data_IF_270904370874
#
_entry.id   IF_270904370874
#
_cell.length_a   1.000
_cell.length_b   1.000
_cell.length_c   1.000
_cell.angle_alpha   90.00
_cell.angle_beta   90.00
_cell.angle_gamma   90.00
#
_symmetry.space_group_name_H-M   'P 1'
#
loop_
_entity.id
_entity.type
_entity.pdbx_description
1 polymer ?
#
# COMPACT_ATOMS: atom_id res chain seq x y z
N UNK A 1 4.52 13.32 1.75
CA UNK A 1 4.47 12.99 0.23
C UNK A 1 3.38 13.51 -0.43
N UNK A 2 4.10 13.76 -1.78
CA UNK A 2 3.18 15.11 -2.32
C UNK A 2 1.72 13.74 -3.48
N UNK A 3 0.43 14.39 -3.07
CA UNK A 3 -0.42 14.39 -3.89
C UNK A 3 -1.22 14.87 -5.18
N UNK A 4 -1.26 14.79 -6.53
CA UNK A 4 -1.72 15.55 -7.33
C UNK A 4 -2.70 15.45 -7.42
N UNK A 5 -3.90 16.42 -7.60
CA UNK A 5 -5.43 16.38 -7.70
C UNK A 5 -5.70 17.16 -9.11
N UNK A 6 -6.31 16.10 -9.85
CA UNK A 6 -6.48 16.78 -11.10
C UNK A 6 -7.81 16.81 -11.48
N UNK A 7 -8.33 18.25 -11.39
CA UNK A 7 -10.03 17.98 -11.66
C UNK A 7 -10.11 19.79 -11.92
N UNK A 8 -10.95 19.82 -13.04
CA UNK A 8 -11.42 20.97 -13.59
C UNK A 8 -12.37 22.27 -12.14
N UNK A 9 -13.17 21.57 -11.20
CA UNK A 9 -14.03 22.28 -10.47
C UNK A 9 -13.30 22.67 -9.40
N UNK A 10 -12.96 24.22 -9.54
CA UNK A 10 -11.99 24.62 -7.44
C UNK A 10 -12.69 23.95 -6.68
N UNK A 11 -13.94 24.00 -7.07
CA UNK A 11 -14.39 23.44 -5.07
C UNK A 11 -14.33 22.51 -5.10
N UNK A 12 -13.84 21.34 -6.17
CA UNK A 12 -13.51 20.01 -5.63
C UNK A 12 -12.12 20.02 -5.04
N UNK A 13 -10.96 20.72 -6.07
CA UNK A 13 -9.66 20.88 -5.56
C UNK A 13 -9.59 21.63 -4.00
N UNK A 14 -10.53 23.02 -3.72
CA UNK A 14 -10.52 23.51 -2.17
C UNK A 14 -10.62 22.17 -1.56
N UNK A 15 -11.82 21.18 -1.52
CA UNK A 15 -12.24 20.67 -0.50
C UNK A 15 -10.70 19.65 -0.22
N UNK A 16 -10.66 18.83 -1.26
CA UNK A 16 -9.78 17.67 -1.42
C UNK A 16 -8.14 18.13 -0.37
N UNK A 17 -8.07 19.42 -1.04
CA UNK A 17 -6.94 20.22 -0.59
C UNK A 17 -6.71 19.82 1.13
N UNK A 18 -8.04 20.86 1.65
CA UNK A 18 -8.13 21.03 2.80
C UNK A 18 -8.23 19.88 3.62
N UNK A 19 -8.88 18.43 3.25
CA UNK A 19 -9.04 17.26 3.82
C UNK A 19 -7.40 16.44 3.98
N UNK A 20 -6.54 16.90 2.36
CA UNK A 20 -5.28 15.87 2.30
C UNK A 20 -4.60 16.24 3.03
N UNK A 21 -4.39 17.97 2.98
CA UNK A 21 -3.73 18.74 4.17
C UNK A 21 -3.50 18.39 5.88
N UNK A 22 -5.15 18.76 5.98
CA UNK A 22 -5.09 18.20 7.26
C UNK A 22 -4.76 16.62 7.58
N UNK A 23 -4.90 15.69 6.54
CA UNK A 23 -4.34 14.67 6.92
C UNK A 23 -2.57 14.25 6.67
N UNK A 24 -1.89 15.41 6.73
CA UNK A 24 -0.42 15.27 6.31
C UNK A 24 0.38 14.93 5.20
N UNK A 25 -0.41 15.65 4.03
CA UNK A 25 -0.21 15.20 2.73
C UNK A 25 0.14 16.86 2.28
N UNK A 26 1.44 16.93 1.54
CA UNK A 26 1.56 17.98 0.52
C UNK A 26 0.56 17.84 -1.17
N UNK A 27 0.23 19.07 -1.18
CA UNK A 27 -0.67 18.63 -2.68
C UNK A 27 -0.33 19.52 -3.72
N UNK A 28 -0.18 19.22 -4.69
CA UNK A 28 -0.30 19.94 -6.12
C UNK A 28 -1.67 19.85 -6.62
N UNK A 29 -1.69 20.91 -7.02
CA UNK A 29 -3.14 21.06 -8.03
C UNK A 29 -2.82 21.03 -9.80
N UNK A 30 -3.87 20.71 -10.48
CA UNK A 30 -3.87 20.68 -11.70
C UNK A 30 -5.19 20.65 -12.12
N UNK A 31 -5.66 22.24 -12.98
CA UNK A 31 -7.49 22.14 -13.34
C UNK A 31 -7.32 22.00 -15.12
N UNK A 32 -6.29 21.16 -15.56
CA UNK A 32 -6.48 20.12 -16.97
C UNK A 32 -5.59 18.95 -17.24
N UNK A 33 -5.22 18.44 -18.36
CA UNK A 33 -4.68 17.40 -18.54
C UNK A 33 -3.34 17.73 -19.05
N UNK A 34 -2.83 18.81 -19.49
CA UNK A 34 -1.65 19.66 -19.82
C UNK A 34 -1.03 19.77 -18.34
N UNK A 35 -1.95 20.58 -17.97
CA UNK A 35 -0.94 20.66 -16.35
C UNK A 35 -0.28 19.73 -15.30
N UNK A 36 -1.32 18.40 -15.59
CA UNK A 36 -1.57 17.32 -14.83
C UNK A 36 -0.02 16.76 -15.65
N UNK A 37 0.10 16.03 -16.84
CA UNK A 37 1.46 16.22 -17.66
C UNK A 37 2.43 16.55 -16.83
N UNK A 38 2.51 18.09 -16.39
CA UNK A 38 3.68 18.25 -16.47
C UNK A 38 4.39 18.54 -14.94
N UNK A 39 3.07 17.78 -13.99
CA UNK A 39 3.67 18.21 -12.41
C UNK A 39 3.40 16.74 -11.84
N UNK A 40 3.07 15.71 -12.66
CA UNK A 40 2.77 14.09 -12.09
C UNK A 40 4.33 13.93 -11.72
N UNK A 41 5.84 13.83 -12.62
CA UNK A 41 6.78 13.71 -12.10
C UNK A 41 6.79 13.68 -10.58
N UNK A 42 6.40 14.94 -9.66
CA UNK A 42 6.92 15.02 -8.61
C UNK A 42 6.14 14.35 -7.67
N UNK A 43 4.76 13.73 -8.38
CA UNK A 43 4.11 13.25 -7.06
C UNK A 43 4.27 11.94 -7.15
N UNK A 44 3.86 11.58 -5.55
CA UNK A 44 3.88 10.10 -5.36
C UNK A 44 2.39 9.29 -5.50
N UNK A 45 1.54 10.17 -5.83
CA UNK A 45 -0.26 9.37 -6.00
C UNK A 45 -0.44 10.47 -6.87
N UNK A 46 -1.52 10.07 -7.91
CA UNK A 46 -2.35 11.00 -8.54
C UNK A 46 -3.75 10.85 -8.39
N UNK A 47 -4.91 11.50 -8.38
CA UNK A 47 -6.02 12.02 -7.73
C UNK A 47 -6.20 12.71 -9.19
N UNK A 48 -7.32 11.59 -9.69
CA UNK A 48 -7.56 11.94 -11.51
C UNK A 48 -8.65 12.01 -11.93
N UNK A 49 -9.37 13.64 -11.81
CA UNK A 49 -10.96 13.55 -12.97
C UNK A 49 -10.80 13.00 -14.30
N UNK A 50 -11.20 12.42 -14.71
CA UNK A 50 -11.25 11.75 -15.89
C UNK A 50 -11.98 12.59 -17.12
N UNK A 51 -13.14 13.62 -16.69
CA UNK A 51 -13.90 14.61 -17.16
C UNK A 51 -12.80 16.14 -17.92
N UNK A 52 -11.62 16.20 -18.01
CA UNK A 52 -10.81 17.18 -18.35
C UNK A 52 -10.63 17.78 -19.25
N UNK A 53 -10.75 19.03 -19.42
CA UNK A 53 -10.30 20.20 -20.24
C UNK A 53 -8.98 20.05 -21.22
N UNK A 54 -9.29 20.03 -22.68
CA UNK A 54 -7.36 20.12 -23.03
C UNK A 54 -7.29 18.27 -23.54
N UNK A 55 -6.64 17.91 -22.15
CA UNK A 55 -6.35 16.21 -22.34
C UNK A 55 -7.37 15.61 -21.53
N UNK A 56 -8.05 14.78 -21.96
CA UNK A 56 -8.96 14.07 -21.06
C UNK A 56 -7.98 12.93 -20.29
N UNK A 57 -9.00 12.99 -18.95
CA UNK A 57 -8.26 12.22 -17.94
C UNK A 57 -7.24 10.93 -18.38
N UNK A 58 -8.03 9.67 -19.06
CA UNK A 58 -7.59 8.57 -20.05
C UNK A 58 -6.26 9.00 -20.53
N UNK A 59 -6.31 9.90 -20.93
CA UNK A 59 -4.76 9.84 -21.87
C UNK A 59 -3.84 10.36 -20.97
N UNK A 60 -4.50 11.36 -20.13
CA UNK A 60 -3.25 11.39 -18.89
C UNK A 60 -2.72 9.98 -18.20
N UNK A 61 -3.87 9.16 -17.89
CA UNK A 61 -3.60 8.08 -17.26
C UNK A 61 -2.49 7.12 -17.77
N UNK A 62 -2.74 6.88 -19.29
CA UNK A 62 -2.16 6.18 -20.15
C UNK A 62 -0.59 6.89 -20.25
N UNK A 63 -0.46 8.39 -19.85
CA UNK A 63 1.03 8.65 -20.62
C UNK A 63 1.55 8.42 -18.92
N UNK A 64 1.06 8.61 -17.53
CA UNK A 64 1.30 8.70 -16.68
C UNK A 64 1.96 6.79 -16.17
N UNK A 65 1.13 6.10 -16.71
CA UNK A 65 1.09 4.57 -16.72
C UNK A 65 2.37 4.44 -17.88
N UNK A 66 1.99 4.65 -18.87
CA UNK A 66 3.72 4.28 -19.45
C UNK A 66 5.55 4.73 -19.15
N UNK A 67 4.61 5.85 -18.24
CA UNK A 67 6.24 6.68 -18.17
C UNK A 67 6.58 6.26 -16.69
N UNK A 68 5.77 5.96 -16.05
CA UNK A 68 5.53 5.36 -14.11
C UNK A 68 4.98 4.49 -14.04
N UNK A 69 4.64 3.50 -14.55
CA UNK A 69 3.64 2.23 -14.11
C UNK A 69 3.38 2.24 -12.39
N UNK A 70 4.45 2.52 -11.73
CA UNK A 70 4.36 1.88 -10.68
C UNK A 70 3.58 3.32 -9.41
N UNK A 71 3.55 4.34 -9.94
CA UNK A 71 2.66 5.65 -9.95
C UNK A 71 1.14 5.22 -9.38
N UNK A 72 0.55 5.60 -8.14
CA UNK A 72 -0.88 5.07 -7.67
C UNK A 72 -1.55 6.17 -8.64
N UNK A 73 -2.77 5.80 -9.24
CA UNK A 73 -4.11 6.79 -9.91
C UNK A 73 -4.87 5.91 -9.41
N UNK A 74 -5.84 7.23 -8.70
CA UNK A 74 -7.07 7.12 -8.04
C UNK A 74 -7.87 7.88 -9.18
N UNK A 75 -8.49 7.61 -10.14
CA UNK A 75 -10.14 8.03 -10.53
C UNK A 75 -11.34 8.69 -9.90
N UNK A 76 -11.51 9.90 -10.27
CA UNK A 76 -12.86 10.10 -10.30
C UNK A 76 -13.66 10.02 -11.01
N UNK A 77 -14.95 9.57 -10.76
CA UNK A 77 -15.66 9.28 -12.28
C UNK A 77 -16.85 9.51 -11.90
N UNK A 78 -17.84 9.99 -12.83
CA UNK A 78 -19.51 10.34 -12.86
C UNK A 78 -19.81 9.13 -12.45
N UNK A 79 -21.07 8.90 -11.98
CA UNK A 79 -22.22 8.04 -11.78
C UNK A 79 -22.53 7.35 -13.06
N UNK A 80 -22.25 5.63 -13.25
CA UNK A 80 -23.24 5.34 -14.11
C UNK A 80 -22.28 4.14 -15.30
N UNK A 81 -21.31 4.95 -15.63
CA UNK A 81 -20.34 4.17 -16.82
C UNK A 81 -19.01 2.73 -15.65
N UNK A 82 -20.20 1.42 -16.47
CA UNK A 82 -20.03 0.64 -16.11
C UNK A 82 -18.83 -0.14 -16.54
N UNK A 83 -19.01 0.53 -18.47
CA UNK A 83 -17.26 0.48 -18.94
C UNK A 83 -16.65 1.56 -18.74
N UNK A 84 -16.44 2.72 -18.02
CA UNK A 84 -15.07 3.70 -17.93
C UNK A 84 -14.44 2.68 -16.35
N UNK A 85 -15.54 2.14 -15.95
CA UNK A 85 -14.54 1.33 -14.46
C UNK A 85 -13.74 0.45 -15.16
N UNK A 86 -14.07 -0.70 -16.19
CA UNK A 86 -13.81 -1.57 -16.76
C UNK A 86 -12.37 -1.06 -17.45
N UNK A 87 -12.42 -0.19 -18.30
CA UNK A 87 -11.17 0.76 -18.85
C UNK A 87 -10.45 0.98 -18.73
N UNK A 88 -10.56 1.75 -16.78
CA UNK A 88 -10.09 2.14 -15.62
C UNK A 88 -8.93 0.88 -15.59
N UNK A 89 -9.72 0.28 -15.35
CA UNK A 89 -8.78 -1.36 -14.34
C UNK A 89 -7.98 -1.74 -15.89
N UNK A 90 -8.21 -1.92 -17.06
CA UNK A 90 -7.30 -2.28 -18.24
C UNK A 90 -6.39 -1.07 -18.21
N UNK A 91 -6.58 -0.22 -18.38
CA UNK A 91 -5.12 1.13 -18.33
C UNK A 91 -4.36 1.07 -16.76
N UNK A 92 -4.79 0.05 -16.16
CA UNK A 92 -3.88 -0.07 -14.69
C UNK A 92 -4.06 1.03 -13.94
N UNK A 93 -5.31 1.65 -13.66
CA UNK A 93 -5.98 2.47 -12.67
C UNK A 93 -5.59 1.61 -11.29
N UNK A 94 -5.54 2.38 -10.33
CA UNK A 94 -5.17 1.38 -9.23
C UNK A 94 -6.14 1.43 -8.25
N UNK A 95 -7.34 2.42 -8.31
CA UNK A 95 -8.48 2.73 -7.33
C UNK A 95 -9.69 3.71 -8.43
N UNK A 96 -10.72 3.53 -8.00
CA UNK A 96 -11.88 4.88 -8.59
C UNK A 96 -12.98 5.03 -7.36
N UNK A 97 -13.08 6.55 -7.16
CA UNK A 97 -14.22 6.95 -6.49
C UNK A 97 -14.95 7.39 -7.34
N UNK A 98 -16.44 6.91 -7.32
CA UNK A 98 -17.51 7.96 -8.09
C UNK A 98 -18.27 9.03 -7.25
N UNK A 99 -18.58 10.57 -8.14
CA UNK A 99 -18.84 11.50 -7.99
C UNK A 99 -20.26 11.04 -7.56
N UNK A 100 -21.53 11.79 -6.56
CA UNK A 100 -20.71 12.29 -5.29
C UNK A 100 -19.79 11.70 -4.47
N UNK A 101 -18.76 12.27 -3.66
CA UNK A 101 -17.77 11.09 -2.96
C UNK A 101 -17.88 12.09 -1.61
N UNK A 102 -17.18 11.56 -0.41
CA UNK A 102 -16.75 12.22 0.63
C UNK A 102 -15.10 12.16 0.66
N UNK A 103 -15.08 13.47 1.29
CA UNK A 103 -13.56 14.07 0.78
C UNK A 103 -12.89 12.72 1.88
N UNK A 104 -13.33 12.41 2.88
CA UNK A 104 -12.70 11.27 4.11
C UNK A 104 -12.59 10.29 3.36
N UNK A 105 -13.51 9.67 2.32
CA UNK A 105 -13.81 8.16 1.61
C UNK A 105 -12.42 8.59 0.84
N UNK A 106 -11.94 9.82 0.00
CA UNK A 106 -10.66 10.14 -0.88
C UNK A 106 -9.51 9.59 -0.14
N UNK A 107 -9.43 10.16 1.22
CA UNK A 107 -8.14 10.32 1.96
C UNK A 107 -7.80 8.62 2.78
N UNK A 108 -8.81 8.26 2.34
CA UNK A 108 -9.31 6.48 3.15
C UNK A 108 -8.40 6.01 2.13
N UNK A 109 -8.99 6.01 0.83
CA UNK A 109 -8.41 5.35 -0.51
C UNK A 109 -7.16 5.70 -0.78
N UNK A 110 -6.47 6.81 -1.10
CA UNK A 110 -5.16 7.82 -1.05
C UNK A 110 -4.33 6.89 0.30
N UNK A 111 -4.48 7.02 1.33
CA UNK A 111 -4.01 6.30 2.73
C UNK A 111 -3.51 4.91 1.97
N UNK A 112 -4.90 4.18 1.65
CA UNK A 112 -4.24 2.87 1.13
C UNK A 112 -3.69 2.45 -0.30
N UNK A 113 -3.89 3.31 -1.15
CA UNK A 113 -2.68 2.93 -2.41
C UNK A 113 -1.46 3.49 -2.10
N UNK A 114 -1.63 4.25 -1.14
CA UNK A 114 0.24 4.63 -0.89
C UNK A 114 0.68 3.45 -0.12
N UNK A 115 0.36 2.82 0.80
CA UNK A 115 0.23 1.91 1.34
C UNK A 115 0.89 0.64 0.49
N UNK A 116 0.33 0.66 -0.37
CA UNK A 116 0.32 -0.44 -1.29
C UNK A 116 1.29 -0.18 -2.35
N UNK A 117 1.50 1.06 -2.92
CA UNK A 117 2.71 1.66 -3.34
C UNK A 117 4.29 1.86 -2.95
N UNK A 118 3.74 1.80 -1.48
CA UNK A 118 5.23 1.70 -0.80
C UNK A 118 5.57 0.16 -0.25
N UNK A 119 4.78 -1.02 -0.60
CA UNK A 119 5.41 -2.35 -0.65
C UNK A 119 6.72 -2.79 -2.16
N UNK A 120 7.58 -2.99 -1.46
CA UNK A 120 8.73 -3.20 -2.68
C UNK A 120 7.67 -4.36 -2.97
N UNK A 121 7.72 -4.99 -4.42
CA UNK A 121 8.06 -5.94 -5.18
C UNK A 121 8.34 -7.06 -5.03
N UNK A 122 9.27 -7.18 -4.35
CA UNK A 122 9.67 -8.34 -3.46
C UNK A 122 10.78 -8.18 -2.61
N UNK A 123 10.36 -8.46 -1.25
CA UNK A 123 11.33 -8.39 -0.32
C UNK A 123 12.10 -10.15 -0.34
N UNK A 124 13.62 -10.42 -0.32
CA UNK A 124 14.47 -11.36 -0.23
C UNK A 124 15.14 -11.15 1.23
N UNK A 125 15.06 -12.46 2.04
CA UNK A 125 16.35 -12.70 2.99
C UNK A 125 16.55 -13.95 2.80
N UNK A 126 17.98 -14.29 2.20
CA UNK A 126 18.64 -15.22 2.33
C UNK A 126 17.73 -16.42 1.24
N UNK A 127 16.65 -17.77 1.23
CA UNK A 127 15.76 -18.44 1.64
C UNK A 127 14.72 -18.18 0.97
N UNK A 128 14.21 -17.06 1.77
CA UNK A 128 13.08 -16.48 1.74
C UNK A 128 12.32 -15.32 1.20
N UNK A 129 11.48 -15.73 0.22
CA UNK A 129 10.74 -14.47 -0.63
C UNK A 129 9.93 -14.25 -0.60
N UNK A 130 9.24 -12.73 -0.01
CA UNK A 130 7.97 -12.33 0.28
C UNK A 130 7.37 -11.40 -1.48
N UNK A 131 6.39 -11.66 -2.20
CA UNK A 131 6.12 -11.02 -3.09
C UNK A 131 4.49 -10.21 -2.30
N UNK A 132 4.73 -9.10 -1.85
CA UNK A 132 3.76 -8.46 -1.25
C UNK A 132 2.46 -7.87 -2.22
N UNK A 133 2.40 -8.02 -3.09
CA UNK A 133 1.38 -7.54 -4.69
C UNK A 133 0.96 -8.41 -4.80
N UNK A 134 1.21 -9.50 -4.74
CA UNK A 134 0.94 -11.19 -5.24
C UNK A 134 -0.04 -11.71 -3.75
N UNK A 135 0.54 -11.29 -2.84
CA UNK A 135 0.41 -11.71 -1.41
C UNK A 135 1.33 -13.48 -1.58
N UNK A 136 2.10 -13.39 -2.02
CA UNK A 136 2.41 -14.89 -2.30
C UNK A 136 4.04 -14.52 -1.16
N UNK A 137 4.46 -16.11 -1.16
CA UNK A 137 5.60 -16.42 0.05
C UNK A 137 6.55 -17.76 -0.69
N UNK A 138 7.50 -17.75 -0.92
CA UNK A 138 8.78 -19.25 -1.17
C UNK A 138 9.53 -19.29 -0.15
N UNK A 139 9.99 -20.29 0.29
CA UNK A 139 10.88 -20.78 0.80
C UNK A 139 11.92 -21.74 0.37
N UNK A 140 12.90 -21.44 -0.26
CA UNK A 140 13.88 -22.50 -0.97
C UNK A 140 13.28 -22.57 -2.31
N UNK A 141 12.77 -21.50 -2.89
CA UNK A 141 12.51 -21.60 -4.06
C UNK A 141 10.75 -22.53 -4.48
N UNK A 142 10.29 -23.23 -3.30
CA UNK A 142 9.12 -23.60 -2.99
C UNK A 142 8.21 -22.97 -2.55
N UNK A 143 6.66 -22.63 -3.15
CA UNK A 143 5.95 -21.99 -2.66
C UNK A 143 5.29 -22.22 -0.83
N UNK A 144 5.62 -21.07 -0.10
CA UNK A 144 5.35 -21.28 1.47
C UNK A 144 3.38 -20.58 1.39
N UNK A 145 2.92 -22.08 1.91
CA UNK A 145 1.35 -21.70 2.05
C UNK A 145 0.92 -20.88 3.40
N UNK A 146 0.58 -19.51 3.14
CA UNK A 146 0.56 -18.87 4.48
C UNK A 146 -0.77 -18.60 4.50
N UNK A 147 -1.68 -18.79 5.54
CA UNK A 147 -2.96 -18.09 5.52
C UNK A 147 -2.65 -16.33 5.53
N UNK A 148 -3.96 -16.01 5.56
CA UNK A 148 -4.29 -14.58 5.19
C UNK A 148 -3.04 -13.43 6.34
N UNK A 149 -3.41 -14.27 7.61
CA UNK A 149 -3.05 -13.10 8.69
C UNK A 149 -1.62 -13.61 8.87
N UNK A 150 -0.92 -15.07 8.68
CA UNK A 150 0.26 -15.66 8.98
C UNK A 150 1.42 -14.82 7.52
N UNK A 151 0.40 -14.42 6.56
CA UNK A 151 1.13 -13.54 5.22
C UNK A 151 1.17 -12.21 5.58
N UNK A 152 -0.02 -11.49 6.83
CA UNK A 152 0.24 -10.26 7.19
C UNK A 152 0.92 -10.38 8.17
N UNK A 153 1.61 -10.61 9.02
CA UNK A 153 2.50 -10.64 10.37
C UNK A 153 3.91 -11.30 9.86
N UNK A 154 4.28 -12.23 8.68
CA UNK A 154 5.42 -12.30 8.17
C UNK A 154 6.03 -10.65 7.15
N UNK A 155 4.77 -10.10 6.22
CA UNK A 155 5.16 -8.87 5.99
C UNK A 155 5.54 -7.76 6.69
N UNK A 156 4.49 -7.22 7.79
CA UNK A 156 5.15 -6.70 9.23
C UNK A 156 6.08 -6.76 9.53
N UNK A 157 6.63 -7.57 9.67
CA UNK A 157 8.11 -7.88 10.58
C UNK A 157 8.88 -7.72 9.47
N UNK A 158 8.73 -8.24 8.41
CA UNK A 158 10.01 -8.07 7.32
C UNK A 158 10.40 -6.95 6.37
N UNK A 159 9.15 -6.32 6.03
CA UNK A 159 9.42 -4.87 5.87
C UNK A 159 10.33 -4.11 6.90
N UNK A 160 10.46 -4.09 8.05
CA UNK A 160 11.34 -3.57 9.25
C UNK A 160 12.06 -4.58 10.28
N UNK A 161 13.22 -5.12 8.98
CA UNK A 161 14.14 -6.02 9.67
C UNK A 161 14.80 -5.01 11.13
N UNK A 162 14.86 -5.95 12.20
CA UNK A 162 15.52 -5.51 13.29
C UNK A 162 14.85 -4.50 14.04
N UNK A 163 13.64 -4.02 13.82
CA UNK A 163 12.66 -3.65 14.73
C UNK A 163 11.84 -4.49 15.55
N UNK A 164 11.50 -3.93 16.49
CA UNK A 164 11.11 -4.96 17.53
C UNK A 164 9.39 -4.21 17.57
N UNK A 165 8.39 -5.04 17.10
CA UNK A 165 7.16 -4.86 17.13
C UNK A 165 6.46 -5.64 18.71
N UNK A 166 5.72 -4.59 19.87
CA UNK A 166 4.89 -5.14 20.66
C UNK A 166 3.76 -6.38 20.42
N UNK A 167 3.19 -7.04 20.68
CA UNK A 167 2.12 -7.63 20.57
C UNK A 167 1.19 -6.75 20.26
N UNK A 168 0.72 -6.19 20.78
CA UNK A 168 -0.68 -4.80 20.68
C UNK A 168 -0.36 -4.11 19.35
N UNK A 169 1.14 -3.73 19.23
CA UNK A 169 1.08 -3.37 17.86
C UNK A 169 0.84 -3.89 16.70
N UNK A 170 1.36 -5.33 16.98
CA UNK A 170 1.21 -6.08 15.82
C UNK A 170 -0.46 -6.80 15.59
N UNK A 171 -1.47 -6.74 16.95
CA UNK A 171 -2.46 -7.21 16.91
C UNK A 171 -3.62 -5.72 16.02
N UNK A 172 -3.23 -4.55 16.10
CA UNK A 172 -3.79 -3.27 15.65
C UNK A 172 -3.29 -3.59 14.11
N UNK A 173 -2.10 -4.20 13.92
CA UNK A 173 -1.54 -3.66 12.67
C UNK A 173 -2.40 -5.08 11.45
N UNK A 174 -2.66 -6.22 12.14
CA UNK A 174 -3.03 -7.28 11.62
C UNK A 174 -4.25 -7.47 11.61
N UNK A 175 -4.85 -7.19 12.45
CA UNK A 175 -5.90 -7.55 12.78
C UNK A 175 -7.21 -6.21 12.63
N UNK A 176 -6.37 -5.06 12.83
CA UNK A 176 -7.25 -3.95 12.91
C UNK A 176 -7.50 -3.34 14.48
N UNK A 177 -7.75 -1.99 14.32
CA UNK A 177 -7.99 -1.23 15.36
C UNK A 177 -9.05 -1.49 16.40
N UNK A 178 -10.28 -2.35 16.00
CA UNK A 178 -11.59 -2.63 16.55
C UNK A 178 -11.10 -3.93 16.90
N UNK A 179 -10.28 -4.88 16.75
CA UNK A 179 -10.21 -5.95 17.01
C UNK A 179 -10.11 -6.60 18.67
N UNK A 180 -11.43 -7.61 18.78
CA UNK A 180 -11.54 -7.52 20.24
C UNK A 180 -10.84 -8.62 21.05
N UNK A 181 -9.98 -9.15 20.40
CA UNK A 181 -8.91 -10.58 20.48
C UNK A 181 -7.50 -9.61 21.81
N UNK A 182 -7.39 -10.54 22.48
CA UNK A 182 -6.04 -10.77 23.44
C UNK A 182 -4.97 -10.75 22.57
N UNK A 183 -3.92 -9.90 22.82
CA UNK A 183 -2.20 -10.06 21.88
C UNK A 183 -1.44 -11.47 22.25
N UNK A 184 -2.15 -12.29 22.76
CA UNK A 184 -1.86 -13.91 22.61
C UNK A 184 -2.56 -14.29 21.28
N UNK A 185 -3.61 -13.86 20.70
CA UNK A 185 -3.88 -14.42 19.49
C UNK A 185 -2.39 -14.18 18.75
N UNK A 186 -1.61 -12.87 18.54
CA UNK A 186 -0.52 -13.28 18.31
C UNK A 186 0.36 -14.17 18.26
N UNK A 187 0.85 -14.38 19.04
CA UNK A 187 1.44 -15.84 19.60
C UNK A 187 1.62 -17.16 19.03
N UNK A 188 0.12 -16.83 19.21
CA UNK A 188 -0.62 -18.51 18.18
C UNK A 188 -0.47 -18.20 16.47
N UNK A 189 -0.10 -17.16 16.06
CA UNK A 189 0.05 -17.11 14.12
C UNK A 189 1.55 -17.03 14.26
N UNK A 190 2.46 -16.83 14.81
CA UNK A 190 4.15 -16.42 15.14
C UNK A 190 4.36 -18.17 15.33
N UNK A 191 3.52 -18.45 16.38
CA UNK A 191 3.86 -20.54 16.36
C UNK A 191 3.44 -21.10 14.79
N UNK A 192 2.21 -20.84 14.35
CA UNK A 192 2.04 -21.51 13.51
C UNK A 192 2.77 -21.07 11.71
N UNK A 193 3.33 -19.69 11.52
CA UNK A 193 4.55 -19.17 11.10
C UNK A 193 5.74 -19.63 11.12
N UNK A 194 6.24 -20.16 12.36
CA UNK A 194 7.24 -20.39 12.87
C UNK A 194 7.68 -22.48 11.95
N UNK A 195 6.53 -22.72 12.71
CA UNK A 195 6.76 -23.85 11.79
C UNK A 195 6.85 -23.97 10.77
N UNK A 196 6.06 -23.01 9.45
CA UNK A 196 5.90 -23.57 8.22
C UNK A 196 7.06 -22.69 7.32
N UNK A 197 7.58 -22.06 8.33
CA UNK A 197 9.51 -21.56 7.75
C UNK A 197 10.04 -22.49 8.40
N UNK A 198 10.49 -23.75 9.09
CA UNK A 198 11.40 -24.03 9.78
C UNK A 198 12.06 -23.26 10.88
N UNK A 199 11.33 -22.21 11.41
CA UNK A 199 12.29 -21.13 12.11
C UNK A 199 12.08 -21.94 13.80
N UNK A 200 13.57 -21.81 14.17
CA UNK A 200 13.59 -22.40 15.71
C UNK A 200 13.59 -21.40 16.75
N UNK A 201 12.75 -20.93 17.46
CA UNK A 201 12.39 -20.11 18.91
C UNK A 201 13.49 -19.84 19.57
N UNK A 202 14.49 -20.92 19.80
CA UNK A 202 15.84 -20.99 20.52
C UNK A 202 17.31 -20.50 19.79
N UNK A 203 17.25 -20.17 18.18
CA UNK A 203 18.06 -20.60 17.61
C UNK A 203 17.40 -19.78 16.21
N UNK A 204 16.59 -18.78 16.10
CA UNK A 204 15.76 -18.03 15.02
C UNK A 204 16.46 -17.29 13.64
N UNK A 205 15.87 -17.54 12.37
CA UNK A 205 16.36 -17.39 11.42
C UNK A 205 15.69 -16.16 10.66
N UNK A 206 14.41 -16.37 10.87
CA UNK A 206 13.64 -15.00 10.68
C UNK A 206 12.80 -14.22 11.91
N UNK A 207 12.39 -15.36 12.48
CA UNK A 207 11.23 -14.19 13.70
C UNK A 207 12.23 -14.57 15.24
N UNK A 208 12.79 -13.50 15.29
CA UNK A 208 12.97 -12.98 16.71
C UNK A 208 12.03 -13.25 18.10
N UNK A 209 11.90 -13.66 19.23
CA UNK A 209 11.13 -13.09 19.94
C UNK A 209 12.24 -12.11 20.76
N UNK A 210 11.34 -11.31 21.23
CA UNK A 210 12.13 -9.93 22.26
C UNK A 210 11.07 -10.48 23.85
N UNK A 211 12.37 -11.21 25.25
CA UNK A 211 11.40 -11.56 25.63
C UNK A 211 10.76 -10.19 26.27
N UNK A 212 9.73 -9.98 26.72
CA UNK A 212 8.62 -9.46 27.70
C UNK A 212 7.96 -7.96 26.69
N UNK A 213 8.74 -8.24 25.54
CA UNK A 213 8.35 -7.19 24.46
C UNK A 213 6.89 -7.92 23.41
N UNK A 214 7.83 -8.51 22.32
CA UNK A 214 7.00 -9.15 21.05
C UNK A 214 8.11 -9.44 20.50
N UNK A 215 8.14 -9.57 19.14
CA UNK A 215 8.69 -9.99 18.24
C UNK A 215 9.22 -9.11 17.18
N UNK A 216 10.84 -9.64 16.67
CA UNK A 216 11.10 -8.55 14.93
C UNK A 216 11.59 -9.80 14.35
N UNK A 217 11.66 -9.10 13.21
CA UNK A 217 12.49 -9.99 12.03
C UNK A 217 13.70 -9.41 12.08
N UNK A 218 14.14 -11.34 12.01
CA UNK A 218 16.05 -10.75 12.23
C UNK A 218 16.48 -10.20 11.14
N UNK A 219 17.49 -9.06 11.28
CA UNK A 219 18.24 -8.75 10.50
C UNK A 219 19.08 -9.20 9.67
N UNK A 220 19.21 -9.23 8.21
CA UNK A 220 19.95 -10.32 7.18
C UNK A 220 21.36 -9.85 7.92
N UNK A 221 22.27 -11.32 7.89
CA UNK A 221 23.58 -11.17 8.26
C UNK A 221 24.40 -10.13 7.28
N UNK A 222 25.04 -9.36 7.79
CA UNK A 222 25.93 -8.83 6.66
C UNK A 222 26.76 -9.36 5.59
N UNK A 223 26.92 -9.16 4.28
CA UNK A 223 27.67 -10.29 3.83
C UNK A 223 28.62 -9.68 4.60
N UNK A 224 29.75 -10.72 4.31
CA UNK A 224 31.00 -10.99 5.10
C UNK A 224 31.78 -10.18 4.07
N UNK A 225 33.24 -9.57 4.52
CA UNK A 225 33.38 -8.09 3.66
C UNK A 225 34.71 -9.21 2.51
#
# INVERSE_FOLDING_TARGET
MKVLLVDDDPAILEVLRAYLQGAGFSVLEAEDGEEALLLFPQADLVVLDLMLPKVDGWRVAEAIKRERPELPILMLTARGEEEERVRGLELGADDYVVKPFSPKEVVARIKALLRRAGLKEELAFGPLRLLPRKREAYLDGAPLPLSRLEFDLLLTLAQHPGMVFSRERLLEKVWGPDFPGVDRVVDVHIAGLRKKLGDDPENPRFIETVRGVGYRFKEPDAPLP
#
